data_IF_902005852773
#
_entry.id   IF_902005852773
#
_cell.length_a   1.000
_cell.length_b   1.000
_cell.length_c   1.000
_cell.angle_alpha   90.00
_cell.angle_beta   90.00
_cell.angle_gamma   90.00
#
_symmetry.space_group_name_H-M   'P 1'
#
loop_
_entity.id
_entity.type
_entity.pdbx_description
1 polymer ?
#
# COMPACT_ATOMS: atom_id res chain seq x y z
N UNK A 1 -15.75 -14.26 -9.76
CA UNK A 1 -15.64 -13.74 -10.71
C UNK A 1 -15.13 -14.52 -11.34
N UNK A 2 -14.88 -15.27 -12.64
CA UNK A 2 -14.34 -15.70 -13.72
C UNK A 2 -12.71 -15.17 -13.95
N UNK A 3 -11.60 -15.86 -13.73
CA UNK A 3 -10.46 -15.47 -14.00
C UNK A 3 -10.02 -15.05 -15.26
N UNK A 4 -9.73 -13.76 -15.60
CA UNK A 4 -9.01 -13.18 -16.54
C UNK A 4 -7.67 -12.68 -16.50
N UNK A 5 -7.15 -12.76 -17.71
CA UNK A 5 -5.71 -13.01 -18.20
C UNK A 5 -5.76 -11.00 -18.10
N UNK A 6 -4.22 -10.86 -17.70
CA UNK A 6 -3.52 -9.59 -17.13
C UNK A 6 -2.06 -9.58 -17.55
N UNK A 7 -2.38 -8.04 -18.57
CA UNK A 7 -0.88 -7.63 -19.24
C UNK A 7 -0.13 -7.07 -17.91
N UNK A 8 0.80 -7.89 -17.48
CA UNK A 8 1.66 -7.30 -16.54
C UNK A 8 2.80 -6.21 -16.90
N UNK A 9 3.13 -5.35 -16.50
CA UNK A 9 4.05 -4.31 -17.05
C UNK A 9 4.54 -3.76 -15.67
N UNK A 10 6.13 -4.41 -15.23
CA UNK A 10 6.92 -3.62 -14.16
C UNK A 10 7.69 -3.18 -14.64
N UNK A 11 8.56 -2.22 -14.11
CA UNK A 11 9.45 -1.04 -14.45
C UNK A 11 10.36 -0.64 -13.08
N UNK A 12 11.22 -0.74 -13.08
CA UNK A 12 12.31 0.82 -12.16
C UNK A 12 12.35 1.89 -12.47
N UNK A 13 11.37 2.44 -11.95
CA UNK A 13 11.99 3.89 -12.29
C UNK A 13 12.49 4.94 -11.16
N UNK A 14 12.99 6.41 -11.84
CA UNK A 14 12.76 7.38 -10.60
C UNK A 14 11.57 7.52 -10.18
N UNK A 15 11.25 8.38 -8.78
CA UNK A 15 10.78 8.56 -7.77
C UNK A 15 9.84 9.83 -8.49
N UNK A 16 11.16 10.86 -9.15
CA UNK A 16 10.16 12.11 -9.60
C UNK A 16 9.60 11.93 -10.77
N UNK A 17 10.44 10.94 -11.50
CA UNK A 17 9.52 10.72 -13.13
C UNK A 17 8.10 10.24 -13.15
N UNK A 18 8.10 9.04 -11.54
CA UNK A 18 6.42 8.78 -11.85
C UNK A 18 5.80 9.28 -11.01
N UNK A 19 5.97 10.39 -9.64
CA UNK A 19 5.32 11.26 -9.55
C UNK A 19 4.26 12.18 -10.83
N UNK A 20 5.48 12.81 -11.10
CA UNK A 20 5.05 13.46 -12.57
C UNK A 20 3.96 12.77 -13.54
N UNK A 21 3.48 11.47 -13.44
CA UNK A 21 3.00 10.86 -14.46
C UNK A 21 2.01 9.52 -14.07
N UNK A 22 1.99 9.43 -12.35
CA UNK A 22 1.35 8.79 -11.94
C UNK A 22 -0.48 9.26 -11.76
N UNK A 23 -0.85 10.50 -12.07
CA UNK A 23 -2.27 10.68 -12.28
C UNK A 23 -2.58 10.21 -13.95
N UNK A 24 -1.80 10.38 -15.07
CA UNK A 24 -2.10 9.76 -16.11
C UNK A 24 -1.81 8.32 -16.20
N UNK A 25 -1.57 7.53 -15.77
CA UNK A 25 -1.18 6.25 -15.34
C UNK A 25 -2.42 5.51 -14.75
N UNK A 26 -3.00 6.38 -13.37
CA UNK A 26 -4.02 6.20 -12.67
C UNK A 26 -5.84 5.87 -13.77
N UNK A 27 -5.46 6.93 -14.58
CA UNK A 27 -6.88 6.93 -15.46
C UNK A 27 -6.67 5.95 -16.37
N UNK A 28 -5.46 5.69 -17.00
CA UNK A 28 -5.16 5.04 -18.42
C UNK A 28 -4.89 3.45 -18.08
N UNK A 29 -4.97 2.82 -16.87
CA UNK A 29 -4.66 1.76 -16.97
C UNK A 29 -5.77 0.78 -15.86
N UNK A 30 -5.64 -0.02 -16.04
CA UNK A 30 -7.11 -0.84 -14.95
C UNK A 30 -6.32 -1.17 -13.68
N UNK A 31 -5.17 -1.08 -13.56
CA UNK A 31 -4.68 -1.34 -11.99
C UNK A 31 -3.28 -0.76 -12.08
N UNK A 32 -2.60 0.01 -11.39
CA UNK A 32 -1.33 0.51 -10.73
C UNK A 32 -1.08 0.21 -9.47
N UNK A 33 0.14 -0.44 -9.35
CA UNK A 33 0.80 -0.76 -7.88
C UNK A 33 2.25 0.40 -8.13
N UNK A 34 2.64 0.91 -7.08
CA UNK A 34 3.82 1.52 -6.77
C UNK A 34 4.31 1.39 -5.67
N UNK A 35 5.55 0.36 -5.74
CA UNK A 35 6.49 0.40 -4.53
C UNK A 35 7.67 1.26 -4.73
N UNK A 36 7.45 2.16 -3.56
CA UNK A 36 8.54 3.58 -3.31
C UNK A 36 9.63 2.76 -2.51
N UNK A 37 11.23 3.26 -2.78
CA UNK A 37 12.02 2.48 -1.76
C UNK A 37 12.71 3.90 -0.98
N UNK A 38 12.39 3.91 0.30
CA UNK A 38 12.61 4.62 1.09
C UNK A 38 14.29 4.78 1.05
N UNK A 39 14.91 6.37 1.34
CA UNK A 39 15.91 6.93 1.42
C UNK A 39 16.61 6.62 -0.04
N UNK A 40 15.84 6.47 -1.05
CA UNK A 40 16.10 6.73 -2.59
C UNK A 40 15.39 7.87 -3.28
N UNK A 41 15.85 7.69 -4.90
CA UNK A 41 15.34 8.00 -5.42
C UNK A 41 14.43 6.78 -6.82
N UNK A 42 14.02 6.18 -5.85
CA UNK A 42 14.10 4.92 -7.18
C UNK A 42 12.23 4.29 -6.61
N UNK A 43 11.63 3.84 -7.49
CA UNK A 43 10.42 3.38 -7.52
C UNK A 43 10.37 1.65 -8.40
N UNK A 44 9.45 1.22 -7.67
CA UNK A 44 8.96 -0.17 -9.07
C UNK A 44 7.51 0.25 -9.65
N UNK A 45 7.21 0.41 -10.64
CA UNK A 45 5.77 1.04 -10.92
C UNK A 45 5.21 -0.54 -11.86
N UNK A 46 4.09 -0.60 -11.40
CA UNK A 46 3.32 -2.33 -11.75
C UNK A 46 2.62 -1.51 -12.56
N UNK A 47 1.57 -1.77 -13.79
CA UNK A 47 1.02 -1.41 -14.73
C UNK A 47 0.28 -2.58 -15.05
N UNK A 48 -0.79 -3.30 -15.20
CA UNK A 48 -1.65 -4.28 -15.01
C UNK A 48 -2.69 -3.52 -15.85
N UNK A 49 -3.12 -4.29 -16.88
CA UNK A 49 -4.00 -4.28 -18.50
C UNK A 49 -4.96 -5.30 -18.63
N UNK A 50 -6.00 -5.30 -18.16
CA UNK A 50 -7.08 -6.58 -18.42
C UNK A 50 -7.40 -6.79 -19.98
N UNK A 51 -6.45 -8.09 -20.38
CA UNK A 51 -6.94 -8.66 -22.08
C UNK A 51 -8.68 -8.82 -21.92
N UNK A 52 -8.54 -8.38 -23.31
CA UNK A 52 -10.30 -8.93 -24.11
C UNK A 52 -10.06 -10.98 -24.43
N UNK A 53 -10.95 -11.05 -24.18
CA UNK A 53 -11.31 -12.65 -24.48
C UNK A 53 -10.77 -12.79 -25.90
N UNK A 54 -9.42 -13.64 -26.26
CA UNK A 54 -8.78 -13.96 -27.15
C UNK A 54 -7.48 -13.18 -27.42
N UNK A 55 -7.74 -12.31 -26.52
CA UNK A 55 -5.71 -11.91 -26.26
C UNK A 55 -5.10 -12.39 -25.55
N UNK A 56 -3.52 -12.76 -26.21
CA UNK A 56 -2.33 -13.50 -26.09
C UNK A 56 -1.55 -12.68 -25.62
N UNK A 57 -0.28 -13.42 -24.79
CA UNK A 57 0.91 -12.13 -24.69
C UNK A 57 2.02 -13.26 -23.96
N UNK A 58 3.25 -12.86 -23.99
CA UNK A 58 4.15 -13.13 -23.47
C UNK A 58 4.33 -14.11 -22.03
N UNK A 59 4.21 -15.00 -21.95
CA UNK A 59 4.32 -15.90 -20.95
C UNK A 59 5.77 -15.72 -19.64
N UNK A 60 5.58 -15.56 -18.24
CA UNK A 60 6.85 -15.55 -17.98
C UNK A 60 6.99 -17.19 -17.30
N UNK A 61 8.99 -17.39 -17.64
CA UNK A 61 8.58 -18.45 -17.27
C UNK A 61 8.85 -19.19 -15.99
N UNK A 62 8.29 -20.23 -15.36
CA UNK A 62 7.77 -21.34 -14.08
C UNK A 62 9.08 -20.64 -13.40
N UNK A 63 11.00 -20.91 -13.88
CA UNK A 63 11.84 -20.71 -13.24
C UNK A 63 12.01 -19.29 -12.73
N UNK A 64 11.63 -18.01 -13.65
CA UNK A 64 12.04 -17.22 -13.33
C UNK A 64 11.14 -16.62 -12.12
N UNK A 65 9.62 -16.94 -12.18
CA UNK A 65 8.18 -16.48 -11.55
C UNK A 65 9.02 -17.01 -10.05
N UNK A 66 9.36 -18.41 -9.84
CA UNK A 66 9.88 -18.41 -8.61
C UNK A 66 11.28 -17.95 -7.88
N UNK A 67 11.95 -17.74 -8.88
CA UNK A 67 13.42 -16.46 -8.56
C UNK A 67 12.56 -15.21 -7.35
N UNK A 68 11.74 -14.44 -8.43
CA UNK A 68 10.90 -13.12 -8.68
C UNK A 68 10.49 -13.22 -7.15
N UNK A 69 9.70 -14.30 -7.54
CA UNK A 69 8.47 -14.74 -6.35
C UNK A 69 8.90 -14.63 -4.67
N UNK A 70 9.78 -16.11 -4.73
CA UNK A 70 9.50 -16.68 -3.94
C UNK A 70 11.14 -16.19 -2.76
N UNK A 71 12.69 -15.95 -4.07
CA UNK A 71 13.70 -15.77 -3.25
C UNK A 71 13.85 -14.35 -3.35
N UNK A 72 13.31 -13.52 -4.12
CA UNK A 72 13.97 -12.03 -3.81
C UNK A 72 12.73 -11.25 -3.18
N UNK A 73 11.31 -11.36 -3.71
CA UNK A 73 10.39 -10.80 -2.81
C UNK A 73 9.92 -10.92 -1.72
N UNK A 74 11.02 -12.61 -1.25
CA UNK A 74 10.60 -13.21 0.09
C UNK A 74 11.98 -13.20 0.90
N UNK A 75 12.57 -14.06 0.36
CA UNK A 75 13.50 -14.38 0.89
C UNK A 75 15.20 -13.57 1.58
N UNK A 76 15.17 -12.55 0.05
CA UNK A 76 16.52 -11.56 0.29
C UNK A 76 15.54 -10.17 1.16
N UNK A 77 14.40 -10.56 0.81
CA UNK A 77 13.87 -8.62 1.48
C UNK A 77 13.43 -8.94 2.77
N UNK A 78 13.58 -9.96 3.61
CA UNK A 78 13.72 -10.82 4.74
C UNK A 78 15.04 -10.48 5.31
N UNK A 79 16.02 -10.48 4.69
CA UNK A 79 17.47 -10.61 5.41
C UNK A 79 17.58 -9.50 5.73
N UNK A 80 17.72 -8.40 4.18
CA UNK A 80 17.58 -6.94 4.13
C UNK A 80 16.94 -6.11 4.83
N UNK A 81 15.56 -6.43 5.33
CA UNK A 81 15.00 -5.94 6.53
C UNK A 81 15.66 -6.29 8.07
N UNK A 82 16.18 -7.60 8.13
CA UNK A 82 16.43 -8.20 9.43
C UNK A 82 17.71 -7.33 9.60
N UNK A 83 18.61 -6.99 8.26
CA UNK A 83 20.00 -6.52 8.26
C UNK A 83 19.87 -4.87 8.85
N UNK A 84 18.89 -4.45 8.38
CA UNK A 84 18.51 -3.51 8.49
C UNK A 84 18.20 -2.65 10.00
N UNK A 85 17.51 -3.35 10.51
CA UNK A 85 17.13 -3.68 12.02
C UNK A 85 17.97 -3.54 13.40
N UNK A 86 19.21 -4.21 12.88
CA UNK A 86 20.06 -4.55 13.21
C UNK A 86 21.03 -3.22 13.03
N UNK A 87 21.54 -2.61 11.93
CA UNK A 87 22.16 -1.90 11.40
C UNK A 87 21.30 -0.71 10.74
N UNK A 88 20.68 0.31 11.61
CA UNK A 88 19.72 1.66 10.47
C UNK A 88 20.71 2.03 9.94
N UNK A 89 21.70 2.15 9.68
CA UNK A 89 22.54 3.15 9.03
C UNK A 89 22.96 3.03 7.33
N UNK A 90 22.81 1.28 7.88
CA UNK A 90 22.91 0.32 6.52
C UNK A 90 21.43 0.53 5.56
N UNK A 91 20.43 1.11 5.94
CA UNK A 91 19.29 0.87 5.63
C UNK A 91 19.20 1.20 4.01
N UNK A 92 19.76 2.56 3.35
CA UNK A 92 19.70 3.34 2.74
C UNK A 92 20.67 3.11 1.48
N UNK A 93 21.79 2.18 2.11
CA UNK A 93 22.92 1.42 0.93
C UNK A 93 21.89 0.06 0.43
N UNK A 94 21.33 -0.30 1.28
CA UNK A 94 20.28 -1.86 1.29
C UNK A 94 18.97 -1.29 0.15
N UNK A 95 18.36 -0.48 0.39
CA UNK A 95 17.52 0.12 -0.32
C UNK A 95 17.83 0.28 -1.92
N UNK A 96 18.87 0.99 -1.99
CA UNK A 96 19.43 1.51 -2.96
C UNK A 96 19.84 0.25 -4.11
N UNK A 97 20.87 -0.74 -3.64
CA UNK A 97 21.11 -1.99 -3.83
C UNK A 97 19.58 -2.59 -4.19
N UNK A 98 18.61 -2.42 -3.05
CA UNK A 98 17.52 -3.38 -3.18
C UNK A 98 16.70 -3.12 -5.00
N UNK A 99 16.40 -1.77 -5.35
CA UNK A 99 15.94 -0.99 -6.13
C UNK A 99 16.85 -1.18 -7.38
N UNK A 100 17.86 -1.02 -7.35
CA UNK A 100 18.64 -1.25 -8.65
C UNK A 100 18.84 -3.25 -9.45
N UNK A 101 18.58 -3.83 -8.36
CA UNK A 101 18.31 -5.23 -8.48
C UNK A 101 17.11 -5.44 -9.40
N UNK A 102 16.02 -4.43 -9.57
CA UNK A 102 14.83 -4.89 -10.01
C UNK A 102 15.13 -4.89 -11.44
N UNK A 103 14.30 -5.32 -12.22
CA UNK A 103 14.16 -5.25 -14.16
C UNK A 103 13.25 -5.41 -14.50
N UNK A 104 12.89 -4.47 -15.42
CA UNK A 104 11.66 -4.02 -16.48
C UNK A 104 11.68 -5.53 -17.02
N UNK A 105 10.07 -5.88 -16.73
CA UNK A 105 9.62 -7.40 -17.35
C UNK A 105 8.22 -6.76 -17.89
N UNK A 106 7.93 -7.46 -19.33
CA UNK A 106 6.14 -7.93 -19.37
C UNK A 106 5.49 -8.80 -19.63
N UNK A 107 4.94 -8.91 -19.42
CA UNK A 107 4.41 -10.93 -19.23
C UNK A 107 2.95 -10.88 -19.47
N UNK A 108 2.50 -11.85 -19.80
CA UNK A 108 0.51 -12.23 -19.61
C UNK A 108 0.44 -13.08 -18.47
N UNK A 109 -0.19 -12.68 -17.78
CA UNK A 109 -0.73 -14.59 -16.91
C UNK A 109 -2.33 -14.44 -16.29
N UNK A 110 -2.88 -15.00 -16.03
CA UNK A 110 -4.19 -15.26 -14.94
C UNK A 110 -4.04 -14.12 -14.20
N UNK A 111 -5.25 -13.14 -13.58
CA UNK A 111 -5.14 -12.42 -12.63
C UNK A 111 -5.16 -12.83 -11.37
N UNK A 112 -5.06 -13.84 -10.65
CA UNK A 112 -4.50 -14.44 -9.60
C UNK A 112 -3.11 -14.76 -9.68
N UNK A 113 -2.64 -15.01 -10.07
CA UNK A 113 -0.97 -15.07 -10.24
C UNK A 113 -0.61 -13.61 -10.43
N UNK A 114 -1.00 -12.67 -10.94
CA UNK A 114 -0.52 -11.24 -11.38
C UNK A 114 -0.80 -10.51 -9.94
N UNK A 115 -1.67 -10.46 -9.80
CA UNK A 115 -2.68 -9.09 -8.27
C UNK A 115 -2.57 -10.01 -6.59
N UNK A 116 -1.59 -11.16 -7.03
CA UNK A 116 -1.79 -11.96 -5.56
C UNK A 116 -0.50 -12.37 -5.60
N UNK A 117 0.37 -12.03 -4.49
CA UNK A 117 1.11 -11.96 -4.11
C UNK A 117 1.42 -12.87 -2.84
N UNK A 118 2.26 -14.39 -2.70
CA UNK A 118 2.37 -13.97 -1.52
C UNK A 118 3.98 -13.94 -0.75
N UNK A 119 3.42 -13.62 0.70
CA UNK A 119 4.46 -12.75 1.74
C UNK A 119 4.75 -13.45 3.01
N UNK A 120 5.69 -13.84 2.73
CA UNK A 120 6.71 -14.65 3.97
C UNK A 120 7.21 -13.49 5.39
N UNK A 121 7.62 -12.63 4.48
CA UNK A 121 8.05 -11.58 5.51
C UNK A 121 6.93 -10.86 6.54
N UNK A 122 7.71 -11.00 7.59
CA UNK A 122 6.57 -10.82 8.71
C UNK A 122 6.74 -9.01 9.08
N UNK A 123 5.62 -8.44 9.05
CA UNK A 123 5.67 -6.79 9.05
C UNK A 123 4.73 -5.95 10.18
N UNK A 124 4.70 -4.99 10.80
CA UNK A 124 3.42 -3.95 10.68
C UNK A 124 3.07 -3.10 9.53
N UNK A 125 1.87 -2.48 9.77
CA UNK A 125 1.24 -2.26 8.47
C UNK A 125 0.50 -0.99 9.17
N UNK A 126 0.21 -0.02 8.14
CA UNK A 126 -0.72 0.77 8.21
C UNK A 126 -0.32 1.82 7.01
N UNK A 127 -2.25 1.61 6.97
CA UNK A 127 -2.70 2.33 5.13
C UNK A 127 -3.92 2.90 5.22
N UNK A 128 -3.60 4.32 4.22
CA UNK A 128 -4.06 5.63 4.48
C UNK A 128 -5.14 5.26 3.11
N UNK A 129 -6.28 5.71 2.87
CA UNK A 129 -6.56 6.14 1.83
C UNK A 129 -7.52 7.53 1.98
N UNK A 130 -6.39 8.04 0.56
CA UNK A 130 -6.58 9.69 0.42
C UNK A 130 -6.99 9.98 -0.73
N UNK A 131 -8.07 11.16 -1.15
CA UNK A 131 -8.37 11.66 -2.05
C UNK A 131 -7.04 11.51 -3.48
N UNK A 132 -7.70 10.82 -4.39
CA UNK A 132 -6.38 10.26 -5.76
C UNK A 132 -5.71 11.42 -5.81
N UNK A 133 -6.45 12.77 -5.86
CA UNK A 133 -5.83 13.85 -5.96
C UNK A 133 -4.79 14.56 -5.23
N UNK A 134 -4.80 13.78 -3.70
CA UNK A 134 -3.51 14.02 -2.73
C UNK A 134 -2.83 12.78 -2.45
N UNK A 135 -2.69 11.95 -3.57
CA UNK A 135 -1.64 11.38 -3.52
C UNK A 135 -0.35 11.45 -3.76
N UNK A 136 0.19 12.10 -4.99
CA UNK A 136 1.17 12.90 -5.48
C UNK A 136 1.61 13.98 -4.57
N UNK A 137 0.98 14.95 -3.83
CA UNK A 137 1.30 15.54 -2.55
C UNK A 137 2.27 15.13 -1.50
N UNK A 138 0.87 13.68 -1.07
CA UNK A 138 1.65 13.43 -0.26
C UNK A 138 2.48 12.29 -0.25
N UNK A 139 3.04 11.73 -1.41
CA UNK A 139 4.14 11.05 -1.89
C UNK A 139 5.39 12.14 -1.97
N UNK A 140 5.06 13.09 -2.27
CA UNK A 140 6.39 14.79 -2.23
C UNK A 140 6.82 14.86 -0.69
N UNK A 141 5.72 14.85 0.26
CA UNK A 141 5.82 14.97 1.56
C UNK A 141 6.88 13.81 2.19
N UNK A 142 6.15 12.65 1.67
CA UNK A 142 7.13 11.32 2.25
C UNK A 142 8.34 11.31 1.97
N UNK A 143 8.77 11.93 0.52
CA UNK A 143 9.98 11.58 0.09
C UNK A 143 10.93 12.67 0.64
N UNK A 144 9.77 14.06 1.35
CA UNK A 144 11.15 14.70 1.24
C UNK A 144 11.07 14.44 3.20
N UNK A 145 10.31 13.72 3.76
CA UNK A 145 10.61 12.80 4.87
C UNK A 145 11.87 12.21 5.28
N UNK A 146 11.85 10.75 3.61
CA UNK A 146 12.70 9.64 3.74
C UNK A 146 14.25 10.60 3.62
N UNK A 147 14.12 12.04 2.92
CA UNK A 147 15.66 12.91 2.93
C UNK A 147 15.75 13.14 4.00
N UNK A 148 15.36 12.91 5.79
CA UNK A 148 15.69 13.06 6.34
C UNK A 148 16.41 11.85 7.13
N UNK A 149 17.42 11.53 8.14
CA UNK A 149 18.03 10.58 8.26
C UNK A 149 17.79 9.75 9.67
N UNK A 150 16.16 9.88 10.26
CA UNK A 150 15.86 9.37 11.55
C UNK A 150 14.11 9.83 11.06
N UNK A 151 13.25 8.94 11.45
CA UNK A 151 13.94 7.23 11.40
C UNK A 151 13.80 6.81 10.45
N UNK A 152 14.56 5.74 10.36
CA UNK A 152 15.43 5.23 9.37
C UNK A 152 13.81 4.01 8.90
N UNK A 153 14.10 4.19 7.07
CA UNK A 153 12.63 3.18 7.50
C UNK A 153 13.32 1.92 6.33
N UNK A 154 12.95 0.56 6.54
CA UNK A 154 13.82 0.21 5.48
C UNK A 154 12.88 -0.84 4.31
N UNK A 155 11.43 -0.73 4.59
CA UNK A 155 10.84 -1.87 3.46
C UNK A 155 10.13 -0.37 3.09
N UNK A 156 9.84 -0.74 1.93
CA UNK A 156 9.02 -0.26 0.69
C UNK A 156 7.55 0.27 1.14
N UNK A 157 7.42 1.33 0.76
CA UNK A 157 5.78 2.32 0.49
C UNK A 157 5.49 1.76 -0.42
N UNK A 158 4.05 1.27 -0.11
CA UNK A 158 3.00 0.26 -1.28
C UNK A 158 1.97 1.52 -1.65
N UNK A 159 1.66 1.58 -2.72
CA UNK A 159 0.77 2.45 -3.16
C UNK A 159 -0.52 1.81 -4.48
N UNK A 160 -1.79 2.28 -4.22
CA UNK A 160 -2.34 1.43 -5.33
C UNK A 160 -3.08 2.87 -5.34
N UNK A 161 -4.37 2.07 -6.35
CA UNK A 161 -5.59 3.28 -6.77
C UNK A 161 -6.94 2.25 -6.33
N UNK A 162 -7.93 3.29 -6.56
CA UNK A 162 -9.14 2.20 -6.40
C UNK A 162 -10.46 3.14 -6.99
N UNK A 163 -11.55 3.05 -7.63
CA UNK A 163 -12.60 4.02 -7.86
C UNK A 163 -13.30 4.63 -6.44
N UNK A 164 -14.54 5.26 -6.40
CA UNK A 164 -14.93 5.65 -6.02
C UNK A 164 -16.18 4.46 -5.58
N UNK A 165 -16.85 4.49 -4.63
CA UNK A 165 -17.61 3.06 -4.07
C UNK A 165 -18.85 4.10 -2.93
N UNK A 166 -20.10 3.59 -2.97
CA UNK A 166 -21.21 3.74 -1.96
C UNK A 166 -20.96 2.76 -0.93
N UNK A 167 -20.33 1.83 -0.44
CA UNK A 167 -20.25 0.97 0.93
C UNK A 167 -20.02 2.05 2.12
N UNK A 168 -20.87 2.14 2.86
CA UNK A 168 -20.97 3.13 4.01
C UNK A 168 -19.53 3.55 4.80
N UNK A 169 -19.02 2.21 5.16
CA UNK A 169 -17.63 2.09 5.78
C UNK A 169 -16.25 2.09 4.87
N UNK A 170 -16.94 1.81 3.48
CA UNK A 170 -15.26 1.97 2.72
C UNK A 170 -14.85 3.09 2.84
N UNK A 171 -13.57 2.95 2.91
CA UNK A 171 -12.47 3.91 2.68
C UNK A 171 -12.61 5.05 1.59
N UNK A 172 -12.90 4.38 0.19
CA UNK A 172 -13.37 4.39 -1.27
C UNK A 172 -14.87 4.99 -1.26
N UNK A 173 -15.48 5.15 0.14
CA UNK A 173 -16.88 5.70 -0.10
C UNK A 173 -16.90 7.52 -0.72
N UNK A 174 -17.82 7.58 -1.92
CA UNK A 174 -17.95 8.39 -1.98
C UNK A 174 -16.73 9.77 -3.19
N UNK A 175 -15.58 8.79 -3.34
CA UNK A 175 -14.75 9.39 -3.62
C UNK A 175 -13.83 8.33 -4.64
N UNK A 176 -12.94 8.70 -5.67
CA UNK A 176 -11.46 8.43 -6.29
C UNK A 176 -10.71 8.39 -5.21
N UNK A 177 -9.75 7.00 -4.82
CA UNK A 177 -8.89 6.87 -3.93
C UNK A 177 -7.06 6.59 -4.35
N UNK A 178 -6.59 7.04 -3.63
CA UNK A 178 -5.06 6.51 -3.36
C UNK A 178 -5.08 6.07 -2.13
N UNK A 179 -4.46 4.70 -2.15
CA UNK A 179 -4.20 3.95 -1.23
C UNK A 179 -2.65 3.83 -0.93
N UNK A 180 -2.17 4.68 0.42
CA UNK A 180 -0.72 4.35 1.22
C UNK A 180 -0.94 3.75 2.19
N UNK A 181 -0.29 2.72 1.70
CA UNK A 181 0.36 1.64 2.81
C UNK A 181 1.99 1.65 3.18
N UNK A 182 2.27 1.43 4.36
CA UNK A 182 3.50 1.75 4.84
C UNK A 182 3.96 0.53 6.23
N UNK A 183 5.06 -0.04 5.80
CA UNK A 183 5.53 -0.60 6.38
C UNK A 183 7.08 -0.66 6.96
N UNK A 184 6.66 -1.32 8.73
CA UNK A 184 7.70 -1.67 9.47
C UNK A 184 7.98 -2.80 9.59
N UNK A 185 9.07 -3.69 9.49
CA UNK A 185 10.03 -5.14 9.81
C UNK A 185 9.42 -5.36 11.20
N UNK A 186 8.85 -6.63 11.29
CA UNK A 186 8.39 -6.88 12.96
C UNK A 186 9.60 -6.68 13.53
N UNK A 187 10.88 -7.19 13.45
CA UNK A 187 12.07 -6.50 13.98
C UNK A 187 12.73 -5.13 14.52
N UNK A 188 12.06 -4.62 13.06
CA UNK A 188 12.75 -3.33 13.66
C UNK A 188 12.25 -2.54 14.99
N UNK A 189 12.99 -1.67 15.46
CA UNK A 189 12.69 -0.77 16.74
C UNK A 189 11.78 0.10 16.89
N UNK A 190 10.81 0.16 17.84
CA UNK A 190 9.97 1.28 18.36
C UNK A 190 10.25 2.27 17.08
N UNK A 191 9.54 3.39 16.32
CA UNK A 191 9.90 4.32 15.78
C UNK A 191 9.05 5.22 15.94
N UNK A 192 8.58 6.76 15.40
CA UNK A 192 7.55 7.42 15.63
C UNK A 192 7.13 7.38 13.77
N UNK A 193 7.29 6.66 12.92
CA UNK A 193 7.48 6.43 11.49
C UNK A 193 5.86 6.57 11.21
N UNK A 194 5.61 5.56 11.99
CA UNK A 194 3.49 5.38 11.41
C UNK A 194 2.73 6.85 12.13
N UNK A 195 3.44 7.19 13.45
CA UNK A 195 2.84 8.60 13.99
C UNK A 195 2.33 9.78 13.13
N UNK A 196 4.15 9.67 12.50
CA UNK A 196 4.44 10.59 11.12
C UNK A 196 3.46 10.71 10.21
N UNK A 197 3.36 9.44 9.68
CA UNK A 197 2.35 9.34 8.51
C UNK A 197 0.73 9.20 8.88
N UNK A 198 0.42 9.05 9.77
CA UNK A 198 -0.30 9.40 10.27
C UNK A 198 -1.24 10.81 10.40
N UNK A 199 0.26 11.39 10.74
CA UNK A 199 0.04 13.20 10.90
C UNK A 199 -0.21 13.71 9.40
N UNK A 200 0.70 13.62 8.45
CA UNK A 200 0.79 14.01 7.40
C UNK A 200 -0.61 13.30 6.21
N UNK A 201 -1.05 11.90 6.56
CA UNK A 201 -2.24 11.73 5.96
C UNK A 201 -3.50 12.59 6.74
N UNK A 202 -3.58 13.15 7.76
CA UNK A 202 -4.49 14.11 8.23
C UNK A 202 -4.55 15.00 7.78
N UNK A 203 -3.87 15.81 7.10
CA UNK A 203 -4.00 16.91 6.01
C UNK A 203 -4.74 16.70 4.88
N UNK A 204 -4.86 15.32 4.37
CA UNK A 204 -5.38 14.92 2.96
C UNK A 204 -6.31 14.21 3.39
N UNK A 205 -7.34 14.67 5.04
CA UNK A 205 -8.93 13.57 4.64
C UNK A 205 -8.59 12.01 4.70
N UNK A 206 -7.44 11.90 4.95
CA UNK A 206 -6.99 10.21 5.24
C UNK A 206 -8.07 9.68 5.66
N UNK A 207 -8.52 8.02 5.58
CA UNK A 207 -9.18 7.27 6.18
C UNK A 207 -8.28 6.39 6.02
N UNK A 208 -8.33 5.29 7.76
CA UNK A 208 -7.46 4.76 7.58
C UNK A 208 -8.12 3.55 7.42
N UNK A 209 -6.98 2.08 7.23
CA UNK A 209 -8.02 0.30 6.88
C UNK A 209 -8.19 0.22 8.30
N UNK A 210 -9.57 -0.40 8.19
CA UNK A 210 -10.01 -0.88 9.41
C UNK A 210 -9.33 -1.98 10.19
N UNK A 211 -8.09 -3.23 9.25
CA UNK A 211 -8.13 -4.20 10.07
C UNK A 211 -6.37 -3.75 9.77
N UNK A 212 -6.09 -2.99 9.88
CA UNK A 212 -4.53 -1.95 9.83
C UNK A 212 -4.23 -1.16 11.07
N UNK A 213 -2.95 -0.97 11.40
CA UNK A 213 -2.33 0.24 13.09
C UNK A 213 -3.19 1.56 12.38
N UNK A 214 -3.63 2.22 13.47
CA UNK A 214 -3.93 3.26 13.51
C UNK A 214 -4.24 3.70 14.45
N UNK A 215 -4.06 5.11 14.94
CA UNK A 215 -4.22 5.76 16.52
C UNK A 215 -5.77 6.63 16.38
N UNK A 216 -6.72 6.95 15.48
CA UNK A 216 -7.89 7.31 15.15
C UNK A 216 -9.19 6.30 16.09
N UNK A 217 -9.81 7.61 16.54
CA UNK A 217 -11.06 6.67 17.56
C UNK A 217 -12.18 7.49 16.79
N UNK A 218 -13.44 6.43 17.34
CA UNK A 218 -14.51 7.25 16.82
C UNK A 218 -15.30 8.47 16.54
N UNK A 219 -14.83 9.44 17.20
CA UNK A 219 -15.03 10.85 16.88
C UNK A 219 -14.58 11.13 16.02
N UNK A 220 -13.14 10.95 15.81
CA UNK A 220 -12.71 11.48 14.34
C UNK A 220 -13.00 10.24 13.18
N UNK A 221 -13.63 9.32 13.31
CA UNK A 221 -14.12 8.61 12.22
C UNK A 221 -15.06 8.92 12.10
N UNK A 222 -16.08 9.01 12.38
CA UNK A 222 -17.39 10.04 12.84
C UNK A 222 -17.45 11.52 11.73
N UNK A 223 -16.27 11.96 11.68
CA UNK A 223 -15.97 13.08 10.85
C UNK A 223 -15.79 12.80 9.46
N UNK A 224 -14.44 11.54 9.12
CA UNK A 224 -14.20 10.77 7.79
C UNK A 224 -15.56 10.27 7.32
N UNK A 225 -15.77 9.61 7.86
CA UNK A 225 -17.23 9.09 7.06
C UNK A 225 -18.59 9.17 7.80
N UNK A 226 -18.86 9.72 5.97
CA UNK A 226 -20.52 10.24 5.98
C UNK A 226 -21.60 9.40 6.70
N UNK A 227 -21.56 7.89 6.08
CA UNK A 227 -22.39 7.54 6.52
C UNK A 227 -21.97 6.42 7.83
N UNK A 228 -21.30 6.86 8.75
CA UNK A 228 -20.83 6.29 10.13
C UNK A 228 -21.88 5.97 11.12
N UNK A 229 -22.56 7.08 11.41
CA UNK A 229 -23.81 6.69 11.97
C UNK A 229 -24.95 6.41 11.86
N UNK A 230 -24.86 6.28 10.26
CA UNK A 230 -26.01 5.20 10.00
C UNK A 230 -25.61 3.73 10.08
N UNK A 231 -24.42 3.30 9.94
CA UNK A 231 -23.55 2.22 10.21
C UNK A 231 -23.95 1.81 11.85
N UNK A 232 -23.20 3.03 12.65
CA UNK A 232 -23.33 2.72 14.03
C UNK A 232 -25.29 2.58 14.56
N UNK A 233 -25.92 2.98 13.86
CA UNK A 233 -27.15 2.72 14.07
C UNK A 233 -27.80 1.21 13.68
N UNK A 234 -27.78 1.05 12.42
CA UNK A 234 -27.50 -0.44 12.30
C UNK A 234 -26.99 -1.51 13.08
N UNK A 235 -25.56 -1.43 13.58
CA UNK A 235 -24.95 -2.12 14.81
C UNK A 235 -25.98 -1.88 15.99
N UNK A 236 -26.22 -1.44 16.22
CA UNK A 236 -27.24 -1.00 17.48
C UNK A 236 -28.51 -1.96 17.49
N UNK A 237 -29.41 -1.85 16.35
CA UNK A 237 -30.30 -2.58 16.13
C UNK A 237 -29.79 -4.37 15.81
N UNK A 238 -28.67 -4.31 15.41
CA UNK A 238 -28.66 -5.85 15.03
C UNK A 238 -27.77 -6.37 16.42
N UNK A 239 -27.12 -5.83 17.02
CA UNK A 239 -26.16 -6.05 18.13
C UNK A 239 -26.07 -5.16 19.85
N UNK A 240 -27.71 -4.99 19.92
CA UNK A 240 -27.87 -4.02 20.89
C UNK A 240 -26.89 -4.43 22.29
N UNK A 241 -26.60 -6.01 22.82
CA UNK A 241 -26.00 -6.35 23.84
C UNK A 241 -24.37 -6.29 23.87
N UNK A 242 -23.65 -6.05 22.47
CA UNK A 242 -22.85 -5.72 21.99
C UNK A 242 -22.05 -7.36 22.39
N UNK A 243 -22.45 -8.44 21.86
CA UNK A 243 -21.99 -9.61 22.14
C UNK A 243 -20.87 -9.79 21.00
N UNK A 244 -20.64 -8.66 19.92
CA UNK A 244 -19.54 -9.03 18.74
C UNK A 244 -18.51 -7.97 19.44
N UNK A 245 -18.97 -7.02 20.59
CA UNK A 245 -17.89 -6.14 20.83
C UNK A 245 -16.34 -6.60 21.28
N UNK A 246 -15.43 -5.52 21.13
CA UNK A 246 -13.66 -5.66 21.82
C UNK A 246 -13.29 -4.29 22.00
N UNK A 247 -12.41 -4.18 22.41
CA UNK A 247 -11.55 -3.17 22.81
C UNK A 247 -11.12 -2.25 21.64
N UNK A 248 -11.05 -2.97 20.64
CA UNK A 248 -10.68 -2.13 18.94
C UNK A 248 -12.21 -1.58 18.64
N UNK A 249 -13.11 -2.02 18.40
CA UNK A 249 -14.43 -2.05 17.81
C UNK A 249 -14.64 -0.88 18.93
N UNK A 250 -14.70 -0.71 20.16
CA UNK A 250 -15.35 0.14 21.44
C UNK A 250 -14.62 1.71 20.76
N UNK A 251 -13.04 1.50 20.66
CA UNK A 251 -12.30 2.59 20.35
C UNK A 251 -12.93 3.27 18.79
N UNK A 252 -13.26 2.04 18.10
CA UNK A 252 -13.28 2.87 16.69
C UNK A 252 -14.56 3.28 16.02
N UNK A 253 -15.35 2.77 16.86
CA UNK A 253 -16.95 2.47 16.48
C UNK A 253 -17.75 3.53 17.98
N UNK A 254 -16.94 3.45 18.76
CA UNK A 254 -17.64 3.68 20.46
C UNK A 254 -18.38 2.30 20.98
N UNK A 255 -19.66 3.24 21.81
CA UNK A 255 -20.43 2.26 22.45
C UNK A 255 -21.73 2.17 21.95
#
# INVERSE_FOLDING_TARGET
MPAFLVRAQERPERLGAVLERLPEWAADTDHVDLYVFPHTDRALVKRNTRLRPGDDGPRLADWRRRLDDDLLSNTVLERVCRIGSRSPARVPALNEVAGRALSARTFVAPSHEVLVTRRDVRFRECEWAVPAASLVPLLTGLREYFGRRDPVVGMPVEVRFGAADDVWLSPGYGRDTGYLAVHEHHSAPPSSYFADVEAMVREHEGRPHWGKLHGLGADRLRELYPRFDDFARVRGEADPQRLFGNDYLTRVLGD
#
